data_IF_654025398866
#
_entry.id   IF_654025398866
#
_cell.length_a   1.000
_cell.length_b   1.000
_cell.length_c   1.000
_cell.angle_alpha   90.00
_cell.angle_beta   90.00
_cell.angle_gamma   90.00
#
_symmetry.space_group_name_H-M   'P 1'
#
loop_
_entity.id
_entity.type
_entity.pdbx_description
1 polymer ?
#
# COMPACT_ATOMS: atom_id res chain seq x y z
N UNK A 1 22.58 6.03 -8.03
CA UNK A 1 21.62 7.02 -9.17
C UNK A 1 20.53 6.07 -9.30
N UNK A 2 19.09 6.19 -9.55
CA UNK A 2 17.70 5.33 -9.98
C UNK A 2 18.31 5.62 -11.82
N UNK A 3 18.00 4.95 -12.35
CA UNK A 3 18.48 4.88 -13.98
C UNK A 3 17.13 5.51 -14.87
N UNK A 4 15.91 5.93 -13.94
CA UNK A 4 14.98 6.24 -14.39
C UNK A 4 13.82 5.00 -14.89
N UNK A 5 14.10 3.48 -14.65
CA UNK A 5 13.24 2.91 -14.71
C UNK A 5 12.67 2.10 -13.73
N UNK A 6 11.46 2.05 -13.43
CA UNK A 6 10.96 1.12 -11.96
C UNK A 6 9.70 0.22 -12.68
N UNK A 7 11.01 -0.77 -11.75
CA UNK A 7 9.61 -1.97 -11.81
C UNK A 7 8.68 -2.33 -10.75
N UNK A 8 8.07 -2.41 -10.53
CA UNK A 8 6.76 -2.92 -8.97
C UNK A 8 6.12 -3.93 -8.95
N UNK A 9 6.38 -4.49 -8.21
CA UNK A 9 5.56 -6.26 -8.13
C UNK A 9 4.94 -6.71 -6.43
N UNK A 10 3.37 -6.86 -6.32
CA UNK A 10 3.14 -6.48 -5.54
C UNK A 10 3.32 -8.45 -5.00
N UNK A 11 3.32 -8.38 -3.88
CA UNK A 11 3.85 -10.08 -3.28
C UNK A 11 3.03 -10.60 -1.68
N UNK A 12 2.64 -11.34 -1.78
CA UNK A 12 2.06 -12.02 -0.19
C UNK A 12 0.24 -11.80 0.11
N UNK A 13 -0.15 -11.07 -0.52
CA UNK A 13 -1.77 -11.18 -0.50
C UNK A 13 -2.58 -12.66 -0.24
N UNK A 14 -1.76 -13.68 -1.25
CA UNK A 14 -2.58 -15.15 -1.20
C UNK A 14 -0.92 -15.51 -0.18
N UNK A 15 -1.50 -16.37 0.87
CA UNK A 15 -0.40 -17.19 1.27
C UNK A 15 -0.46 -18.65 0.64
N UNK A 16 0.68 -18.12 0.00
CA UNK A 16 1.27 -19.38 -1.51
C UNK A 16 2.15 -19.60 -1.13
N UNK A 17 3.06 -19.18 -0.47
CA UNK A 17 4.43 -19.69 0.02
C UNK A 17 5.98 -18.91 -0.94
N UNK A 18 4.98 -17.95 -1.67
CA UNK A 18 6.39 -17.19 -2.61
C UNK A 18 6.93 -16.28 -2.69
N UNK A 19 8.37 -16.74 -2.27
CA UNK A 19 9.38 -16.00 -1.85
C UNK A 19 10.18 -14.96 -2.72
N UNK A 20 10.41 -14.05 -2.13
CA UNK A 20 10.73 -12.79 -2.79
C UNK A 20 12.16 -13.43 -3.98
N UNK A 21 12.90 -14.25 -3.33
CA UNK A 21 14.23 -14.66 -4.03
C UNK A 21 13.16 -15.72 -5.33
N UNK A 22 12.31 -15.77 -5.64
CA UNK A 22 11.82 -16.59 -6.69
C UNK A 22 11.56 -15.67 -7.72
N UNK A 23 11.05 -14.13 -7.74
CA UNK A 23 10.90 -13.10 -8.53
C UNK A 23 12.22 -12.42 -9.09
N UNK A 24 12.05 -12.85 -10.45
CA UNK A 24 13.25 -12.35 -11.33
C UNK A 24 13.55 -11.20 -10.96
N UNK A 25 15.06 -10.59 -11.09
CA UNK A 25 15.12 -9.64 -10.32
C UNK A 25 16.19 -9.13 -11.53
N UNK A 26 16.04 -7.74 -12.49
CA UNK A 26 16.98 -7.56 -13.46
C UNK A 26 17.54 -5.72 -12.39
N UNK A 27 18.90 -6.31 -12.54
CA UNK A 27 19.97 -5.33 -11.97
C UNK A 27 20.12 -3.78 -12.39
N UNK A 28 19.69 -4.23 -13.51
CA UNK A 28 19.35 -2.55 -13.85
C UNK A 28 17.73 -1.98 -13.93
N UNK A 29 17.39 -2.19 -13.32
CA UNK A 29 15.82 -1.42 -12.72
C UNK A 29 15.92 -0.99 -11.41
N UNK A 30 15.27 0.48 -10.78
CA UNK A 30 14.88 0.41 -9.70
C UNK A 30 13.65 -0.66 -9.58
N UNK A 31 14.16 -1.66 -8.36
CA UNK A 31 12.85 -2.72 -8.40
C UNK A 31 11.76 -2.87 -6.80
N UNK A 32 11.07 -2.69 -6.85
CA UNK A 32 10.08 -2.48 -5.70
C UNK A 32 8.98 -3.26 -5.46
N UNK A 33 9.51 -4.39 -4.46
CA UNK A 33 8.27 -5.51 -4.07
C UNK A 33 7.27 -4.49 -3.07
N UNK A 34 6.58 -4.95 -2.98
CA UNK A 34 4.70 -4.21 -2.45
C UNK A 34 4.62 -5.38 -1.51
N UNK A 35 4.50 -5.82 -0.41
CA UNK A 35 4.44 -6.36 0.58
C UNK A 35 2.44 -6.18 0.31
N UNK A 36 1.82 -6.83 0.34
CA UNK A 36 0.43 -7.00 0.26
C UNK A 36 -0.87 -7.55 1.14
N UNK A 37 -1.26 -7.73 2.28
CA UNK A 37 -1.24 -5.92 2.70
C UNK A 37 -1.34 -6.10 4.11
N UNK A 38 -1.03 -4.41 4.61
CA UNK A 38 -1.40 -3.98 6.18
C UNK A 38 -2.69 -3.17 5.92
N UNK A 39 -3.84 -4.05 6.50
CA UNK A 39 -4.87 -3.65 6.93
C UNK A 39 -5.27 -3.27 8.42
N UNK A 40 -6.17 -1.99 8.74
CA UNK A 40 -6.53 -1.59 9.30
C UNK A 40 -7.71 -2.23 10.47
N UNK A 41 -7.90 -3.69 10.16
CA UNK A 41 -9.06 -4.44 10.54
C UNK A 41 -8.01 -5.19 11.51
N UNK A 42 -8.76 -6.01 12.57
CA UNK A 42 -8.96 -7.09 13.52
C UNK A 42 -8.69 -8.36 12.64
N UNK A 43 -7.49 -8.91 13.25
CA UNK A 43 -7.04 -10.22 12.30
C UNK A 43 -7.39 -11.64 13.20
N UNK A 44 -9.09 -11.59 13.28
CA UNK A 44 -9.87 -12.32 14.04
C UNK A 44 -11.07 -13.01 12.86
N UNK A 45 -11.69 -14.31 13.32
CA UNK A 45 -12.45 -15.06 12.36
C UNK A 45 -13.80 -13.81 11.76
N UNK A 46 -13.92 -13.01 12.55
CA UNK A 46 -14.95 -11.65 12.47
C UNK A 46 -14.15 -10.46 11.99
N UNK A 47 -13.33 -10.10 11.33
CA UNK A 47 -12.74 -8.91 11.14
C UNK A 47 -13.84 -7.15 11.12
N UNK A 48 -13.38 -6.49 11.59
CA UNK A 48 -13.86 -5.30 12.02
C UNK A 48 -12.66 -4.63 12.11
N UNK A 49 -13.34 -2.73 11.69
CA UNK A 49 -12.23 -1.98 11.63
C UNK A 49 -11.72 -1.68 12.60
N UNK A 50 -10.20 -1.22 12.89
CA UNK A 50 -9.67 -0.83 13.98
C UNK A 50 -9.41 0.94 13.99
N UNK A 51 -10.03 1.64 12.94
CA UNK A 51 -9.70 2.91 12.95
C UNK A 51 -8.38 3.15 12.75
N UNK A 52 -7.70 3.08 11.75
CA UNK A 52 -6.55 2.98 11.24
C UNK A 52 -5.22 2.46 12.34
N UNK A 53 -5.63 1.22 12.94
CA UNK A 53 -4.55 0.13 13.76
C UNK A 53 -4.32 -0.89 12.47
N UNK A 54 -3.39 -0.45 11.59
CA UNK A 54 -2.14 -1.20 10.62
C UNK A 54 -2.31 -2.67 11.34
N UNK A 55 -2.28 -3.67 10.78
CA UNK A 55 -1.87 -5.13 11.26
C UNK A 55 -1.33 -5.68 10.15
N UNK A 56 -0.17 -6.38 9.47
CA UNK A 56 -0.01 -7.38 8.38
C UNK A 56 -0.33 -8.05 8.07
N UNK A 57 -1.46 -8.82 7.15
CA UNK A 57 -2.14 -9.79 6.52
C UNK A 57 -1.10 -10.95 5.54
N UNK A 58 -0.28 -10.40 4.77
CA UNK A 58 0.37 -10.60 4.17
C UNK A 58 0.72 -12.01 4.85
N UNK A 59 1.49 -13.10 3.99
CA UNK A 59 2.02 -14.14 4.48
C UNK A 59 3.51 -13.72 5.35
N UNK A 60 3.28 -13.43 6.87
CA UNK A 60 4.20 -13.31 7.47
C UNK A 60 5.10 -14.48 7.80
N UNK A 61 4.54 -15.83 7.59
CA UNK A 61 5.39 -17.01 7.48
C UNK A 61 6.96 -16.75 6.70
N UNK A 62 6.53 -16.47 5.59
CA UNK A 62 7.03 -15.86 4.49
C UNK A 62 8.32 -15.28 4.28
N UNK A 63 7.11 -13.94 4.24
CA UNK A 63 7.78 -12.81 3.87
C UNK A 63 8.08 -11.99 5.48
N UNK A 64 9.26 -12.76 5.99
CA UNK A 64 9.58 -11.98 7.65
C UNK A 64 10.70 -10.77 7.22
N UNK A 65 10.36 -10.13 8.28
CA UNK A 65 12.04 -9.03 8.40
C UNK A 65 13.24 -9.32 7.99
N UNK A 66 13.58 -10.90 7.87
CA UNK A 66 14.67 -11.27 7.75
C UNK A 66 14.58 -11.40 6.41
N UNK A 67 13.67 -12.21 5.89
CA UNK A 67 13.57 -12.10 4.11
C UNK A 67 13.88 -10.84 3.48
N UNK A 68 12.93 -9.80 4.08
CA UNK A 68 12.89 -8.57 3.77
C UNK A 68 14.61 -7.96 3.68
N UNK A 69 15.15 -8.08 4.58
CA UNK A 69 16.63 -7.76 4.82
C UNK A 69 17.60 -8.58 3.70
N UNK A 70 17.44 -9.67 3.88
CA UNK A 70 18.43 -10.75 2.97
C UNK A 70 18.26 -10.28 1.40
N UNK A 71 16.65 -10.19 1.07
CA UNK A 71 16.52 -9.49 -0.72
C UNK A 71 17.38 -8.22 -0.59
N UNK A 72 17.34 -7.02 0.07
CA UNK A 72 17.75 -5.90 0.26
C UNK A 72 19.37 -6.15 0.11
N UNK A 73 19.85 -7.22 0.88
CA UNK A 73 21.37 -7.13 0.78
C UNK A 73 22.00 -7.94 -0.43
N UNK A 74 20.96 -9.01 -0.82
CA UNK A 74 21.56 -9.67 -2.29
C UNK A 74 21.51 -8.83 -3.24
N UNK A 75 20.41 -7.82 -3.35
CA UNK A 75 20.22 -6.95 -4.32
C UNK A 75 20.09 -5.58 -4.38
N UNK A 76 21.11 -4.54 -4.01
CA UNK A 76 21.60 -3.10 -3.96
C UNK A 76 20.39 -2.08 -4.74
N UNK A 77 19.47 -2.82 -5.41
CA UNK A 77 18.43 -1.99 -6.05
C UNK A 77 17.19 -2.71 -5.77
N UNK A 78 16.73 -2.96 -5.13
CA UNK A 78 15.66 -3.36 -4.50
C UNK A 78 15.21 -2.68 -3.10
N UNK A 79 14.40 -2.11 -3.42
CA UNK A 79 13.47 -1.67 -2.51
C UNK A 79 12.45 -2.30 -1.78
N UNK A 80 11.70 -2.33 -0.57
CA UNK A 80 10.52 -3.32 -0.11
C UNK A 80 9.77 -2.00 0.58
N UNK A 81 8.30 -1.92 -0.08
CA UNK A 81 6.89 -1.43 0.71
C UNK A 81 6.06 -2.49 1.04
N UNK A 82 4.78 -1.63 1.39
CA UNK A 82 3.58 -2.01 1.95
C UNK A 82 2.71 -1.22 1.48
N UNK A 83 1.70 -2.11 1.08
CA UNK A 83 0.75 -1.74 0.29
C UNK A 83 -0.70 -1.61 1.98
N UNK A 84 -1.23 -0.45 2.00
CA UNK A 84 -2.22 -0.46 2.77
C UNK A 84 -3.74 -0.56 2.43
N UNK A 85 -4.62 -1.59 2.64
CA UNK A 85 -5.88 -1.69 2.11
C UNK A 85 -5.83 -2.84 1.60
N UNK A 86 -6.20 -2.84 0.42
CA UNK A 86 -6.70 -4.24 -0.45
C UNK A 86 -8.63 -4.07 -0.65
N UNK A 87 -8.52 -5.13 -1.56
CA UNK A 87 -10.43 -5.56 -1.63
C UNK A 87 -10.72 -6.16 -0.34
N UNK A 88 -10.24 -7.39 0.12
CA UNK A 88 -11.05 -7.85 1.64
C UNK A 88 -10.02 -8.09 2.52
N UNK A 89 -10.51 -8.44 3.57
CA UNK A 89 -9.71 -9.02 4.50
C UNK A 89 -9.91 -10.73 4.32
N UNK A 90 -8.90 -10.90 4.22
CA UNK A 90 -8.77 -12.66 4.18
C UNK A 90 -9.89 -13.23 3.31
N UNK A 91 -10.43 -12.41 2.41
CA UNK A 91 -11.73 -13.13 1.67
C UNK A 91 -13.06 -13.13 2.38
N UNK A 92 -13.12 -12.64 3.88
CA UNK A 92 -13.86 -13.10 4.68
C UNK A 92 -14.99 -11.45 4.69
N UNK A 93 -14.32 -9.95 4.58
CA UNK A 93 -15.10 -8.90 4.60
C UNK A 93 -14.77 -7.96 3.59
N UNK A 94 -15.23 -7.34 2.77
CA UNK A 94 -14.26 -6.04 2.52
C UNK A 94 -13.77 -5.23 3.02
N UNK A 95 -12.15 -4.66 2.82
CA UNK A 95 -12.11 -3.95 3.74
C UNK A 95 -12.03 -2.44 3.07
N UNK A 96 -12.94 -2.00 4.10
CA UNK A 96 -13.69 -0.68 3.87
C UNK A 96 -12.47 0.38 4.81
N UNK A 97 -12.48 1.68 4.11
CA UNK A 97 -11.70 2.82 4.85
C UNK A 97 -13.26 3.21 5.28
N UNK A 98 -12.64 3.52 6.53
CA UNK A 98 -13.58 3.56 7.98
C UNK A 98 -13.09 4.05 9.18
N UNK A 99 -12.71 5.38 9.42
CA UNK A 99 -11.62 6.08 10.23
C UNK A 99 -13.43 6.82 10.85
N UNK A 100 -13.02 7.00 12.24
CA UNK A 100 -13.92 7.17 13.44
C UNK A 100 -13.90 8.85 13.11
N UNK A 101 -12.59 9.54 12.87
CA UNK A 101 -12.15 10.95 12.69
C UNK A 101 -11.09 10.90 12.54
N UNK A 102 -10.80 11.74 11.39
CA UNK A 102 -9.42 12.33 10.69
C UNK A 102 -8.32 12.37 11.94
N UNK A 103 -8.54 12.73 12.97
CA UNK A 103 -7.19 12.65 14.05
C UNK A 103 -7.13 11.85 14.66
N UNK A 104 -7.99 10.64 15.04
CA UNK A 104 -7.69 9.96 15.62
C UNK A 104 -7.14 8.34 14.59
N UNK A 105 -7.69 8.33 13.62
CA UNK A 105 -7.43 7.45 12.20
C UNK A 105 -6.36 7.95 12.27
N UNK A 106 -5.76 9.14 11.97
CA UNK A 106 -4.32 9.58 11.85
C UNK A 106 -3.42 8.93 12.36
N UNK A 107 -3.27 9.36 13.80
CA UNK A 107 -3.03 8.97 14.53
C UNK A 107 -2.41 7.83 15.17
N UNK A 108 -3.49 7.09 14.83
CA UNK A 108 -2.71 5.44 15.08
C UNK A 108 -2.33 4.70 13.66
N UNK A 109 -3.13 5.39 12.58
CA UNK A 109 -2.16 4.71 11.07
C UNK A 109 -0.85 5.40 11.37
N UNK A 110 -0.80 6.70 11.78
CA UNK A 110 0.80 6.95 11.70
C UNK A 110 1.41 5.83 12.59
N UNK A 111 1.60 5.71 14.09
CA UNK A 111 2.11 5.03 14.96
C UNK A 111 2.69 3.62 14.33
N UNK A 112 0.69 3.14 13.58
CA UNK A 112 1.06 1.75 13.59
C UNK A 112 1.87 1.70 12.67
N UNK A 113 1.68 2.25 11.18
CA UNK A 113 2.64 2.00 9.69
C UNK A 113 3.89 2.36 10.00
N UNK A 114 4.19 3.20 10.95
CA UNK A 114 5.62 3.17 11.39
C UNK A 114 6.22 2.27 11.81
N UNK A 115 6.14 1.48 13.11
CA UNK A 115 6.19 0.54 13.53
C UNK A 115 6.28 -0.70 12.54
N UNK A 116 5.14 -0.93 11.72
CA UNK A 116 5.67 -1.83 10.85
C UNK A 116 6.96 -1.52 9.77
N UNK A 117 6.97 0.03 9.71
CA UNK A 117 8.45 0.24 8.28
C UNK A 117 9.40 -0.18 9.27
N UNK A 118 9.39 0.34 10.61
CA UNK A 118 10.62 -0.43 11.06
C UNK A 118 11.10 -1.57 11.20
N UNK A 119 9.92 -2.29 11.77
CA UNK A 119 9.63 -3.80 11.84
C UNK A 119 10.63 -4.74 10.82
N UNK A 120 10.13 -3.92 9.45
CA UNK A 120 10.65 -5.15 8.23
C UNK A 120 11.64 -3.95 7.92
N UNK A 121 11.87 -3.09 8.45
CA UNK A 121 13.13 -1.97 6.92
C UNK A 121 12.50 -1.75 5.99
N UNK A 122 11.02 -1.30 6.09
CA UNK A 122 10.60 -0.80 4.55
C UNK A 122 10.96 0.41 4.26
N UNK A 123 10.90 0.65 2.75
CA UNK A 123 11.45 1.96 2.04
C UNK A 123 10.29 2.43 1.38
N UNK A 124 8.91 2.13 1.35
CA UNK A 124 7.57 2.74 1.41
C UNK A 124 6.31 2.03 1.27
N UNK A 125 5.82 2.54 1.55
CA UNK A 125 4.13 2.52 1.36
C UNK A 125 3.33 2.78 0.02
N UNK A 126 2.43 1.98 -0.10
CA UNK A 126 1.20 2.38 -0.90
C UNK A 126 -0.32 2.38 -0.44
N UNK A 127 -1.09 3.08 -1.19
CA UNK A 127 -2.53 3.36 -0.89
C UNK A 127 -3.48 2.60 -1.42
N UNK A 128 -4.17 1.56 -1.46
CA UNK A 128 -4.40 0.77 -2.28
C UNK A 128 -6.15 0.23 -1.66
N UNK A 129 -6.81 1.17 -1.14
CA UNK A 129 -8.27 1.06 -0.28
C UNK A 129 -9.17 1.07 -1.62
N UNK A 130 -10.21 0.25 -1.36
CA UNK A 130 -10.73 -0.13 -2.57
C UNK A 130 -12.40 -0.10 -2.47
N UNK A 131 -12.54 0.25 -0.93
CA UNK A 131 -14.26 0.57 -0.34
C UNK A 131 -14.30 1.06 0.53
N UNK A 132 -15.13 2.38 0.97
CA UNK A 132 -15.14 3.80 1.28
C UNK A 132 -16.80 3.90 2.27
N UNK A 133 -16.50 3.46 3.33
CA UNK A 133 -17.73 4.54 4.18
C UNK A 133 -17.55 5.69 4.44
N UNK A 134 -16.15 6.69 4.58
CA UNK A 134 -16.19 8.15 4.91
C UNK A 134 -16.61 8.80 3.35
N UNK A 135 -16.97 9.68 3.80
CA UNK A 135 -16.59 10.82 2.66
C UNK A 135 -15.14 11.23 1.61
N UNK A 136 -15.25 11.89 0.53
CA UNK A 136 -14.16 11.76 0.02
C UNK A 136 -13.10 13.07 0.51
N UNK A 137 -13.53 14.03 0.96
CA UNK A 137 -12.92 14.59 1.97
C UNK A 137 -11.96 14.24 3.35
N UNK A 138 -12.64 12.99 3.92
CA UNK A 138 -11.89 12.66 5.34
C UNK A 138 -11.43 12.16 4.66
N UNK A 139 -11.43 11.13 3.66
CA UNK A 139 -10.38 9.97 3.21
C UNK A 139 -8.86 11.31 2.57
N UNK A 140 -9.59 12.02 2.03
CA UNK A 140 -8.15 12.91 1.43
C UNK A 140 -7.84 13.41 2.45
N UNK A 141 -8.16 13.82 3.90
CA UNK A 141 -7.16 14.67 4.51
C UNK A 141 -6.82 13.44 5.77
N UNK A 142 -7.37 12.42 5.46
CA UNK A 142 -6.73 11.19 6.23
C UNK A 142 -5.55 10.41 5.75
N UNK A 143 -5.46 9.79 4.43
CA UNK A 143 -4.52 9.50 3.44
C UNK A 143 -3.57 10.95 3.37
N UNK A 144 -3.88 12.03 2.93
CA UNK A 144 -2.82 12.92 2.96
C UNK A 144 -2.01 13.39 4.37
N UNK A 145 -2.68 13.31 5.24
CA UNK A 145 -2.17 13.53 6.54
C UNK A 145 -1.08 12.55 7.16
N UNK A 146 -1.35 11.33 6.71
CA UNK A 146 -0.93 9.94 6.91
C UNK A 146 0.50 9.85 5.75
N UNK A 147 0.61 10.34 4.96
CA UNK A 147 1.36 10.23 3.80
C UNK A 147 2.88 11.64 4.23
N UNK A 148 2.00 12.71 4.85
CA UNK A 148 2.83 14.02 4.88
C UNK A 148 3.44 13.45 6.01
N UNK A 149 2.83 13.01 6.87
CA UNK A 149 3.91 13.21 8.38
C UNK A 149 4.75 11.77 8.65
N UNK A 150 4.53 10.58 7.43
CA UNK A 150 5.49 9.46 7.33
C UNK A 150 6.79 10.03 6.92
N UNK A 151 6.54 11.02 5.85
CA UNK A 151 7.50 11.39 5.17
C UNK A 151 8.61 12.22 6.03
N UNK A 152 7.39 12.73 6.79
CA UNK A 152 8.73 14.10 7.84
C UNK A 152 9.41 13.21 8.53
N UNK A 153 8.82 12.14 9.42
CA UNK A 153 9.63 11.08 10.30
C UNK A 153 10.68 10.41 9.04
N UNK A 154 10.31 10.04 7.84
CA UNK A 154 11.23 9.02 7.01
C UNK A 154 11.22 10.12 6.04
N UNK A 155 12.18 10.50 5.85
CA UNK A 155 12.06 11.61 4.34
C UNK A 155 12.97 10.87 3.62
N UNK A 156 13.11 9.52 3.17
CA UNK A 156 13.23 8.74 2.03
C UNK A 156 12.66 7.53 1.41
N UNK A 157 11.28 7.94 2.32
CA UNK A 157 10.67 7.10 2.30
C UNK A 157 9.32 7.51 1.02
N UNK A 158 9.82 6.33 -0.18
CA UNK A 158 8.21 6.51 -1.12
C UNK A 158 7.06 5.48 -0.75
N UNK A 159 6.28 6.84 -1.38
CA UNK A 159 4.53 6.42 -1.39
C UNK A 159 4.33 6.63 -2.85
N UNK A 160 3.10 5.74 -2.94
CA UNK A 160 2.18 5.61 -4.08
C UNK A 160 0.51 5.55 -3.84
N UNK A 161 -0.38 5.38 -4.86
CA UNK A 161 -1.37 5.24 -4.82
C UNK A 161 -2.21 3.79 -5.84
N UNK A 162 -2.82 3.25 -5.79
CA UNK A 162 -3.24 2.38 -6.67
C UNK A 162 -4.62 2.61 -7.11
N UNK A 163 -5.12 3.43 -7.72
CA UNK A 163 -6.36 3.49 -8.17
C UNK A 163 -6.37 2.49 -9.52
N UNK A 164 -8.49 2.49 -9.70
CA UNK A 164 -8.81 1.84 -11.27
C UNK A 164 -9.97 2.40 -11.27
N UNK A 165 -10.38 1.84 -12.72
CA UNK A 165 -11.40 2.59 -13.35
C UNK A 165 -12.87 2.95 -12.70
N UNK A 166 -12.95 1.78 -11.41
CA UNK A 166 -14.32 2.01 -11.03
C UNK A 166 -14.67 3.68 -10.42
N UNK A 167 -16.11 4.09 -11.04
CA UNK A 167 -16.15 5.44 -10.35
C UNK A 167 -15.96 5.93 -9.16
N UNK A 168 -16.39 5.39 -8.25
CA UNK A 168 -15.83 5.67 -6.55
C UNK A 168 -14.77 5.55 -5.85
N UNK A 169 -13.98 4.43 -6.84
CA UNK A 169 -12.38 4.81 -6.05
C UNK A 169 -11.56 5.73 -7.17
N UNK A 170 -11.64 6.16 -8.40
CA UNK A 170 -11.65 7.26 -9.04
C UNK A 170 -11.99 8.31 -8.55
N UNK A 171 -13.19 8.69 -8.38
CA UNK A 171 -13.61 9.85 -7.56
C UNK A 171 -12.37 10.14 -6.16
N UNK A 172 -12.06 9.27 -5.49
CA UNK A 172 -11.26 9.14 -4.07
C UNK A 172 -9.94 9.48 -4.14
N UNK A 173 -9.27 9.00 -5.29
CA UNK A 173 -7.58 8.91 -5.80
C UNK A 173 -7.77 10.24 -6.37
N UNK A 174 -8.50 10.60 -7.30
CA UNK A 174 -8.38 11.89 -8.03
C UNK A 174 -8.53 12.77 -7.36
N UNK A 175 -9.61 12.99 -6.00
CA UNK A 175 -9.63 14.11 -5.33
C UNK A 175 -8.08 14.00 -4.74
N UNK A 176 -7.71 12.86 -4.19
CA UNK A 176 -6.47 13.01 -3.40
C UNK A 176 -4.94 13.40 -4.37
N UNK A 177 -5.54 12.98 -5.42
CA UNK A 177 -4.12 13.35 -6.35
C UNK A 177 -3.91 14.77 -6.83
N UNK A 178 -5.32 15.68 -7.12
CA UNK A 178 -5.37 17.10 -7.39
C UNK A 178 -5.47 17.88 -5.89
N UNK A 179 -5.34 17.19 -4.43
CA UNK A 179 -5.38 18.33 -3.83
C UNK A 179 -4.31 18.61 -3.01
N UNK A 180 -3.96 19.19 -2.20
CA UNK A 180 -2.54 19.84 -1.41
C UNK A 180 -1.25 19.13 -0.95
N UNK A 181 -1.72 17.38 -1.56
CA UNK A 181 -1.35 16.35 -0.65
C UNK A 181 -0.40 15.74 -2.26
N UNK A 182 -0.45 15.97 -3.53
CA UNK A 182 -0.18 15.59 -4.41
C UNK A 182 1.52 15.42 -4.29
N UNK A 183 1.90 16.52 -4.19
CA UNK A 183 3.73 16.85 -3.51
C UNK A 183 4.14 15.46 -2.59
N UNK A 184 3.46 14.60 -2.02
CA UNK A 184 3.62 13.66 -1.49
C UNK A 184 3.54 12.45 -1.68
N UNK A 185 3.06 12.16 -3.22
CA UNK A 185 2.92 11.00 -3.73
C UNK A 185 3.94 10.44 -5.14
N UNK A 186 4.95 9.38 -4.83
CA UNK A 186 6.01 9.38 -5.59
C UNK A 186 5.41 9.21 -7.55
N UNK A 187 4.43 7.68 -6.95
CA UNK A 187 3.63 6.82 -8.24
C UNK A 187 2.17 6.67 -8.02
N UNK A 188 1.93 6.58 -9.28
CA UNK A 188 0.82 6.12 -8.90
C UNK A 188 0.76 4.48 -10.23
N UNK A 189 0.40 3.92 -9.16
CA UNK A 189 0.09 2.05 -9.56
C UNK A 189 -0.95 2.23 -10.44
N UNK A 190 -1.42 2.80 -11.29
CA UNK A 190 -2.38 2.55 -11.85
C UNK A 190 -3.07 1.23 -12.30
N UNK A 191 -4.08 0.52 -11.33
CA UNK A 191 -4.59 -1.06 -11.96
C UNK A 191 -5.23 -1.12 -13.52
N UNK A 192 -4.72 -1.63 -14.21
CA UNK A 192 -5.29 -1.46 -15.33
C UNK A 192 -5.67 -3.34 -16.11
N UNK A 193 -4.82 -3.99 -15.03
CA UNK A 193 -5.78 -5.29 -14.71
C UNK A 193 -6.86 -5.58 -13.81
N UNK A 194 -7.49 -4.57 -13.56
CA UNK A 194 -8.82 -4.05 -13.18
C UNK A 194 -10.11 -3.83 -14.24
N UNK A 195 -9.81 -3.76 -15.38
CA UNK A 195 -10.58 -3.64 -16.83
C UNK A 195 -10.65 -4.99 -17.05
N UNK A 196 -12.46 -4.89 -17.32
CA UNK A 196 -12.81 -6.12 -17.53
C UNK A 196 -12.32 -7.21 -18.76
N UNK A 197 -11.60 -8.27 -18.67
CA UNK A 197 -11.37 -8.88 -20.08
C UNK A 197 -11.29 -8.65 -21.57
N UNK A 198 -12.74 -7.56 -21.59
CA UNK A 198 -13.17 -7.51 -23.12
C UNK A 198 -13.15 -5.96 -23.10
N UNK A 199 -12.07 -5.29 -22.42
CA UNK A 199 -12.26 -3.81 -22.40
C UNK A 199 -11.32 -3.51 -24.08
N UNK A 200 -12.29 -3.17 -25.16
CA UNK A 200 -11.57 -2.38 -26.02
C UNK A 200 -11.67 -0.72 -25.97
N UNK A 201 -10.76 0.20 -26.97
CA UNK A 201 -10.49 1.09 -27.11
C UNK A 201 -12.20 1.90 -27.73
N UNK A 202 -12.81 2.51 -27.30
CA UNK A 202 -13.85 3.13 -28.24
C UNK A 202 -13.38 4.12 -29.16
N UNK A 203 -13.32 3.28 -30.24
CA UNK A 203 -13.04 4.09 -31.68
C UNK A 203 -13.74 5.68 -31.98
#
# INVERSE_FOLDING_TARGET
>A
MTNGYVFREYIGAQVSGVQMSEVPINALLSFHFILAFAIDYTPVSQPTPTNGVFTPFWDTDVLTPSAVAAIKQAHPNVAVMAALGGNSVQDRTDAYFAPESIDSWVANAVSSVESIIDTYGLDGIDIDYEHFTADEATFVECIGQLLTRLKARTPRLTTSIAPFERDDVQRYYQALWRSKYSGVIDYVNFQFYGYGANTDVKT
#
